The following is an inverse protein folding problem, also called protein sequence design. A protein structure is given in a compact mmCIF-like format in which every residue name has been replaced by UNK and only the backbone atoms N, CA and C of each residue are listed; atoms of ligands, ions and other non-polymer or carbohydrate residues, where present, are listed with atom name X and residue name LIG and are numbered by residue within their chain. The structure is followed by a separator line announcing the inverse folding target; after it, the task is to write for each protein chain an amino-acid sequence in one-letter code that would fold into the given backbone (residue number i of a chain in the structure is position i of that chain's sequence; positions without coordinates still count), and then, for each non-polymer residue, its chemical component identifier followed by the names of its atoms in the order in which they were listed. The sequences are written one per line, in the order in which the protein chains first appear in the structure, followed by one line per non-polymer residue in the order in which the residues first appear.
data_IF_346140437338
#
_entry.id   IF_346140437338
#
_cell.length_a   1.000
_cell.length_b   1.000
_cell.length_c   1.000
_cell.angle_alpha   90.00
_cell.angle_beta   90.00
_cell.angle_gamma   90.00
#
_symmetry.space_group_name_H-M   'P 1'
#
loop_
_entity.id
_entity.type
_entity.pdbx_description
1 polymer ?
#
# COMPACT_ATOMS: atom_id res chain seq x y z
N UNK A 1 28.33 35.79 2.37
CA UNK A 1 27.59 34.68 3.30
C UNK A 1 26.21 34.54 3.59
N UNK A 2 25.41 33.97 3.00
CA UNK A 2 23.51 33.86 3.16
C UNK A 2 23.38 32.57 2.85
N UNK A 3 23.28 32.52 4.67
CA UNK A 3 22.17 31.28 5.20
C UNK A 3 21.03 31.60 4.94
N UNK A 4 20.77 31.15 3.93
CA UNK A 4 19.60 30.89 3.44
C UNK A 4 18.20 29.46 4.46
N UNK A 5 17.34 30.40 5.44
CA UNK A 5 16.57 29.64 6.04
C UNK A 5 16.24 28.49 5.41
N UNK A 6 16.50 27.19 5.49
CA UNK A 6 15.28 25.76 4.92
C UNK A 6 14.23 25.88 5.62
N UNK A 7 13.89 26.69 6.28
CA UNK A 7 12.56 26.43 6.84
C UNK A 7 11.29 27.25 5.88
N UNK A 8 11.79 28.21 5.02
CA UNK A 8 10.80 28.92 4.30
C UNK A 8 10.78 28.10 2.64
N UNK A 9 11.52 27.21 2.13
CA UNK A 9 12.07 26.18 1.28
C UNK A 9 10.49 25.05 1.49
N UNK A 10 10.39 24.86 2.48
CA UNK A 10 9.13 23.47 2.85
C UNK A 10 8.13 23.91 2.39
N UNK A 11 7.66 25.12 2.53
CA UNK A 11 6.07 25.83 2.66
C UNK A 11 5.48 25.51 1.57
N UNK A 12 6.41 26.04 0.63
CA UNK A 12 5.50 26.00 -1.11
C UNK A 12 5.92 24.95 -2.01
N UNK A 13 6.64 23.69 -1.64
CA UNK A 13 6.35 22.59 -1.91
C UNK A 13 5.85 21.28 -1.60
N UNK A 14 4.59 21.80 -1.07
CA UNK A 14 3.66 20.51 0.12
C UNK A 14 2.33 20.33 -1.07
N UNK A 15 2.03 21.64 -1.43
CA UNK A 15 0.99 21.29 -2.50
C UNK A 15 1.23 20.18 -3.96
N UNK A 16 1.95 20.68 -4.14
CA UNK A 16 2.47 20.08 -6.20
C UNK A 16 3.02 19.04 -5.53
N UNK A 17 3.90 18.28 -4.56
CA UNK A 17 4.81 17.52 -4.42
C UNK A 17 4.16 16.02 -4.18
N UNK A 18 2.86 16.20 -3.52
CA UNK A 18 1.58 15.15 -2.85
C UNK A 18 0.52 15.14 -4.26
N UNK A 19 0.22 15.92 -5.48
CA UNK A 19 -0.04 15.84 -6.24
C UNK A 19 0.72 15.14 -7.54
N UNK A 20 2.29 14.96 -7.42
CA UNK A 20 2.84 14.15 -8.41
C UNK A 20 3.62 12.92 -7.17
N UNK A 21 2.80 12.62 -6.50
CA UNK A 21 2.84 11.22 -5.61
C UNK A 21 4.22 11.14 -4.82
N UNK A 22 4.86 12.09 -4.51
CA UNK A 22 5.68 12.52 -3.33
C UNK A 22 5.55 12.85 -2.25
N UNK A 23 5.48 11.63 -0.93
CA UNK A 23 5.39 12.44 0.49
C UNK A 23 6.37 13.66 1.45
N UNK A 24 5.94 13.99 2.06
CA UNK A 24 6.43 15.45 2.98
C UNK A 24 6.14 15.03 4.10
N UNK A 25 7.57 15.40 4.87
CA UNK A 25 7.32 15.50 6.35
C UNK A 25 6.82 17.04 6.63
N UNK A 26 6.03 16.88 7.18
CA UNK A 26 5.71 18.33 7.51
C UNK A 26 5.09 18.18 9.57
N UNK A 27 5.47 18.93 10.29
CA UNK A 27 4.75 18.96 11.32
C UNK A 27 4.82 17.54 12.73
N UNK A 28 6.15 16.92 12.24
CA UNK A 28 6.64 15.50 13.02
C UNK A 28 5.74 14.60 12.30
N UNK A 29 4.97 14.42 11.23
CA UNK A 29 4.15 13.47 10.49
C UNK A 29 4.18 13.60 8.95
N UNK A 30 4.62 12.41 8.45
CA UNK A 30 4.47 12.20 7.40
C UNK A 30 3.11 12.35 6.27
N UNK A 31 3.17 13.24 5.29
CA UNK A 31 1.57 13.63 4.53
C UNK A 31 2.30 12.58 3.15
N UNK A 32 1.55 11.30 2.97
CA UNK A 32 1.40 10.79 1.69
C UNK A 32 0.23 10.19 1.83
N UNK A 33 -0.27 9.93 0.19
CA UNK A 33 -1.19 9.46 -0.33
C UNK A 33 -1.15 7.50 -0.22
N UNK A 34 -0.30 6.98 -0.85
CA UNK A 34 -0.35 5.78 -1.16
C UNK A 34 0.42 4.70 0.25
N UNK A 35 0.90 5.63 1.37
CA UNK A 35 1.42 4.66 2.35
C UNK A 35 0.91 5.50 3.54
N UNK A 36 -0.35 6.59 3.51
CA UNK A 36 -0.98 7.06 4.45
C UNK A 36 -1.64 5.97 5.68
N UNK A 37 -1.71 5.00 5.54
CA UNK A 37 -2.14 3.76 6.08
C UNK A 37 -1.09 3.46 7.31
N UNK A 38 0.50 3.33 6.67
CA UNK A 38 1.67 3.03 7.34
C UNK A 38 1.99 4.45 8.20
N UNK A 39 1.32 5.71 8.14
CA UNK A 39 2.02 6.74 8.29
C UNK A 39 1.02 6.84 9.79
N UNK A 40 -0.17 6.81 9.60
CA UNK A 40 -1.14 6.45 10.47
C UNK A 40 -0.67 5.03 11.83
N UNK A 41 -0.33 4.52 11.59
CA UNK A 41 -0.35 2.74 12.25
C UNK A 41 0.95 3.59 12.79
N UNK A 42 2.13 4.15 12.29
CA UNK A 42 3.20 4.70 13.12
C UNK A 42 2.98 5.42 13.85
N UNK A 43 1.96 6.63 13.97
CA UNK A 43 1.10 7.43 14.59
C UNK A 43 0.68 7.04 15.50
N UNK A 44 -0.37 5.72 15.89
CA UNK A 44 -1.03 5.20 16.58
C UNK A 44 0.23 3.89 17.74
N UNK A 45 0.72 3.60 16.94
CA UNK A 45 1.82 2.82 17.95
C UNK A 45 3.36 3.59 18.43
N UNK A 46 3.48 4.48 17.91
CA UNK A 46 4.47 5.25 18.18
C UNK A 46 6.09 4.74 17.59
N UNK A 47 5.88 4.15 16.80
CA UNK A 47 6.94 3.79 15.74
C UNK A 47 7.54 4.90 15.13
N UNK A 48 8.85 4.56 14.90
CA UNK A 48 9.57 5.74 14.03
C UNK A 48 9.73 5.03 12.64
N UNK A 49 10.48 5.67 11.89
CA UNK A 49 10.90 5.39 10.53
C UNK A 49 12.12 4.24 10.86
N UNK A 50 12.95 4.61 11.83
CA UNK A 50 14.12 3.78 12.60
C UNK A 50 13.71 2.51 12.79
N UNK A 51 12.63 2.56 13.69
CA UNK A 51 12.05 1.25 14.19
C UNK A 51 11.73 0.39 12.93
N UNK A 52 10.87 0.77 11.92
CA UNK A 52 10.15 0.10 10.83
C UNK A 52 11.44 -0.25 9.87
N UNK A 53 12.97 -0.08 10.04
CA UNK A 53 13.64 0.14 9.63
C UNK A 53 14.48 -1.27 9.93
N UNK A 54 14.50 -1.30 11.64
CA UNK A 54 15.00 -2.43 12.02
C UNK A 54 13.81 -3.60 11.62
N UNK A 55 12.51 -3.66 11.73
CA UNK A 55 11.83 -4.26 11.56
C UNK A 55 12.35 -5.59 10.39
N UNK A 56 12.27 -4.61 9.41
CA UNK A 56 12.45 -5.00 8.05
C UNK A 56 14.29 -5.40 7.81
N UNK A 57 15.24 -5.64 8.56
CA UNK A 57 16.40 -5.27 8.19
C UNK A 57 17.38 -4.14 7.05
N UNK A 58 16.77 -3.12 7.01
CA UNK A 58 17.09 -1.78 6.38
C UNK A 58 17.57 -0.95 7.16
N UNK A 59 18.47 -0.26 6.25
CA UNK A 59 18.72 1.11 7.01
C UNK A 59 17.17 2.43 7.05
N UNK A 60 17.41 3.48 7.78
CA UNK A 60 16.14 3.97 8.21
C UNK A 60 16.14 4.88 6.98
N UNK A 61 17.15 5.14 6.56
CA UNK A 61 17.05 6.04 5.21
C UNK A 61 16.43 5.30 4.13
N UNK A 62 16.60 4.09 4.37
CA UNK A 62 15.59 3.54 2.88
C UNK A 62 13.92 3.48 3.21
N UNK A 63 13.82 3.40 4.64
CA UNK A 63 12.54 3.26 5.11
C UNK A 63 11.94 4.98 4.77
N UNK A 64 12.92 5.94 5.03
CA UNK A 64 12.46 7.60 4.73
C UNK A 64 12.29 7.71 3.65
N UNK A 65 13.31 6.51 2.89
CA UNK A 65 12.78 7.17 1.11
C UNK A 65 11.54 6.36 0.77
N UNK A 66 11.18 5.56 1.35
CA UNK A 66 9.95 4.62 0.83
C UNK A 66 8.40 6.24 1.09
N UNK A 67 8.44 6.50 2.20
CA UNK A 67 7.93 7.75 2.33
C UNK A 67 8.16 9.18 1.55
N UNK A 68 9.04 9.58 0.96
CA UNK A 68 9.28 10.36 -0.26
C UNK A 68 9.16 9.99 -1.26
N UNK A 69 9.22 9.03 -1.70
CA UNK A 69 8.87 8.25 -2.94
C UNK A 69 7.09 7.48 -2.80
N UNK A 70 6.80 7.90 -1.91
CA UNK A 70 4.87 7.39 -1.54
C UNK A 70 4.87 5.88 -1.83
N UNK A 71 6.05 5.03 -1.93
CA UNK A 71 5.88 3.82 -2.56
C UNK A 71 6.96 2.67 -1.52
N UNK A 72 6.39 1.60 -1.88
CA UNK A 72 7.25 0.57 -0.85
C UNK A 72 6.44 -1.14 -1.69
N UNK A 73 7.23 -2.19 -1.38
CA UNK A 73 6.64 -3.72 -1.81
C UNK A 73 5.70 -3.78 -0.11
N UNK A 74 4.94 -5.01 -0.67
CA UNK A 74 4.15 -5.57 0.05
C UNK A 74 4.42 -5.99 1.70
N UNK A 75 5.49 -6.77 0.64
CA UNK A 75 6.28 -7.83 1.57
C UNK A 75 7.23 -6.78 2.38
N UNK A 76 7.30 -5.81 2.63
CA UNK A 76 8.21 -5.07 3.55
C UNK A 76 7.38 -4.49 4.23
N UNK A 77 5.84 -4.36 4.12
CA UNK A 77 5.05 -3.86 5.09
C UNK A 77 4.55 -5.07 5.83
N UNK A 78 4.44 -6.50 5.19
CA UNK A 78 4.10 -7.08 6.11
C UNK A 78 4.71 -8.14 6.99
N UNK A 79 6.59 -7.82 6.40
CA UNK A 79 7.61 -8.22 7.38
C UNK A 79 7.58 -6.82 8.50
N UNK A 80 7.32 -5.93 8.66
CA UNK A 80 7.15 -4.82 9.40
C UNK A 80 5.98 -5.13 10.40
N UNK A 81 4.74 -4.97 9.67
CA UNK A 81 4.09 -5.59 10.77
C UNK A 81 4.16 -6.89 11.55
N UNK A 82 4.45 -7.93 11.11
CA UNK A 82 4.90 -9.10 11.59
C UNK A 82 5.83 -8.93 12.94
N UNK A 83 7.19 -8.23 12.27
CA UNK A 83 8.42 -7.74 13.43
C UNK A 83 7.86 -7.12 14.80
N UNK A 84 6.59 -6.49 14.82
CA UNK A 84 5.92 -5.66 15.84
C UNK A 84 4.45 -6.57 16.31
N UNK A 85 4.38 -7.91 15.67
CA UNK A 85 2.92 -8.40 16.30
C UNK A 85 2.22 -7.97 15.83
N UNK A 86 1.90 -7.16 14.62
CA UNK A 86 0.96 -6.98 14.03
C UNK A 86 0.71 -8.19 12.69
N UNK A 87 -0.31 -8.27 12.61
CA UNK A 87 -1.22 -8.78 11.26
C UNK A 87 -1.40 -7.83 10.41
N UNK A 88 -0.90 -7.71 9.21
CA UNK A 88 -1.51 -6.86 7.80
C UNK A 88 -2.03 -7.40 7.37
N UNK A 89 -3.63 -6.90 7.26
CA UNK A 89 -4.68 -7.56 6.75
C UNK A 89 -5.11 -6.28 5.22
N UNK A 90 -5.54 -6.97 4.15
CA UNK A 90 -5.58 -6.23 2.89
C UNK A 90 -7.05 -7.05 2.21
N UNK A 91 -7.69 -6.38 1.40
CA UNK A 91 -8.59 -6.61 0.86
C UNK A 91 -8.94 -6.03 -0.37
N UNK A 92 -9.69 -6.25 -1.58
CA UNK A 92 -10.54 -4.96 -2.38
C UNK A 92 -11.88 -5.49 -2.31
N UNK A 93 -12.80 -4.47 -1.99
CA UNK A 93 -14.67 -4.51 -2.10
C UNK A 93 -14.22 -3.94 -3.53
N UNK A 94 -15.30 -5.01 -4.05
CA UNK A 94 -15.31 -4.86 -6.04
C UNK A 94 -16.61 -4.83 -5.83
N UNK A 95 -17.41 -3.74 -6.08
CA UNK A 95 -18.52 -3.51 -6.65
C UNK A 95 -18.88 -4.37 -7.63
N UNK A 96 -20.31 -5.12 -7.41
CA UNK A 96 -21.34 -6.06 -8.05
C UNK A 96 -21.69 -5.50 -9.23
N UNK A 97 -21.63 -5.97 -10.61
CA UNK A 97 -22.55 -4.70 -11.39
C UNK A 97 -23.71 -5.54 -11.00
N UNK A 98 -25.23 -4.40 -11.37
CA UNK A 98 -26.03 -4.58 -10.73
C UNK A 98 -26.74 -5.53 -11.68
N UNK A 99 -27.32 -6.74 -11.42
CA UNK A 99 -27.92 -7.31 -12.42
C UNK A 99 -29.39 -7.25 -11.56
N UNK A 100 -30.23 -6.49 -12.73
CA UNK A 100 -31.84 -6.32 -12.14
C UNK A 100 -32.05 -5.12 -10.45
N UNK A 101 -31.37 -4.09 -10.53
CA UNK A 101 -32.12 -3.41 -9.35
C UNK A 101 -31.37 -3.57 -8.00
N UNK A 102 -30.57 -4.75 -7.82
CA UNK A 102 -29.92 -5.19 -6.23
C UNK A 102 -28.93 -5.62 -6.00
N UNK A 103 -27.98 -4.05 -5.57
CA UNK A 103 -26.79 -4.17 -4.92
C UNK A 103 -26.54 -5.03 -4.41
N UNK A 104 -25.94 -6.28 -4.64
CA UNK A 104 -25.22 -7.19 -3.53
C UNK A 104 -23.68 -6.75 -3.79
N UNK A 105 -23.54 -6.40 -2.33
CA UNK A 105 -21.71 -6.21 -1.61
C UNK A 105 -21.82 -7.23 -1.26
N UNK A 106 -20.37 -8.11 -1.90
CA UNK A 106 -20.05 -9.28 -1.41
C UNK A 106 -18.48 -8.86 -0.91
N UNK A 107 -19.16 -8.61 0.48
CA UNK A 107 -18.26 -8.21 1.59
C UNK A 107 -17.39 -9.71 1.61
N UNK A 108 -15.92 -10.29 1.31
CA UNK A 108 -15.19 -11.25 1.74
C UNK A 108 -14.62 -10.99 2.92
N UNK A 109 -14.81 -11.70 3.88
CA UNK A 109 -13.69 -10.88 5.31
C UNK A 109 -12.08 -11.11 4.97
N UNK A 110 -11.64 -9.86 5.17
CA UNK A 110 -10.51 -10.18 5.27
C UNK A 110 -10.00 -10.72 5.86
N UNK A 111 -8.72 -11.69 5.27
CA UNK A 111 -7.48 -12.42 6.38
C UNK A 111 -6.72 -12.05 6.54
N UNK A 112 -5.90 -12.16 7.22
CA UNK A 112 -4.58 -11.95 7.79
C UNK A 112 -3.60 -12.35 6.71
N UNK A 113 -2.94 -12.14 6.32
CA UNK A 113 -1.89 -12.70 4.96
C UNK A 113 -0.71 -13.30 5.90
N UNK A 114 -1.07 -14.64 5.85
CA UNK A 114 -0.24 -15.58 7.14
C UNK A 114 0.70 -16.01 6.15
N UNK A 115 1.19 -16.31 5.00
CA UNK A 115 2.27 -17.19 4.43
C UNK A 115 3.12 -16.69 3.23
N UNK A 116 4.04 -16.96 3.06
CA UNK A 116 4.68 -16.61 1.79
C UNK A 116 3.92 -17.44 0.66
N UNK A 117 3.84 -16.60 -0.78
CA UNK A 117 3.07 -17.55 -1.58
C UNK A 117 1.53 -17.47 -1.93
N UNK A 118 0.95 -16.62 -0.77
CA UNK A 118 -0.18 -16.37 -0.77
C UNK A 118 -0.59 -14.75 -0.65
N UNK A 119 0.55 -13.82 -0.38
CA UNK A 119 0.54 -11.97 -0.34
C UNK A 119 -0.55 -11.21 -1.45
N UNK A 120 -0.72 -11.77 -2.85
CA UNK A 120 -2.02 -11.21 -3.75
C UNK A 120 -3.38 -12.34 -3.89
N UNK A 121 -3.63 -13.32 -3.19
CA UNK A 121 -4.60 -14.20 -3.71
C UNK A 121 -5.91 -12.79 -3.73
N UNK A 122 -5.45 -11.61 -2.27
CA UNK A 122 -6.62 -10.61 -2.54
C UNK A 122 -6.55 -10.52 -3.80
N UNK A 123 -6.16 -10.50 -5.16
CA UNK A 123 -5.89 -9.19 -6.17
C UNK A 123 -6.39 -10.61 -7.38
N UNK A 124 -5.61 -11.65 -6.60
CA UNK A 124 -6.40 -12.96 -7.46
C UNK A 124 -7.70 -12.79 -7.72
N UNK A 125 -8.51 -13.32 -6.64
CA UNK A 125 -9.69 -13.64 -5.99
C UNK A 125 -10.48 -12.16 -7.01
N UNK A 126 -10.15 -11.39 -6.47
CA UNK A 126 -11.07 -9.78 -7.26
C UNK A 126 -10.85 -10.22 -8.93
N UNK A 127 -9.67 -10.32 -9.64
CA UNK A 127 -9.58 -10.90 -10.25
C UNK A 127 -10.54 -11.56 -11.00
N UNK A 128 -10.54 -13.07 -10.08
CA UNK A 128 -11.41 -13.76 -10.33
C UNK A 128 -12.95 -13.39 -10.43
N UNK A 129 -13.37 -13.06 -9.61
CA UNK A 129 -14.70 -12.51 -9.34
C UNK A 129 -14.75 -11.94 -10.45
N UNK A 130 -14.41 -10.70 -11.16
CA UNK A 130 -14.69 -9.80 -11.90
C UNK A 130 -14.64 -9.91 -13.72
N UNK A 131 -13.89 -11.35 -13.50
CA UNK A 131 -13.54 -11.75 -14.57
C UNK A 131 -12.08 -11.76 -15.60
N UNK A 132 -11.63 -10.43 -14.84
CA UNK A 132 -10.50 -10.07 -15.48
C UNK A 132 -9.01 -11.12 -15.62
N UNK A 133 -8.43 -11.01 -16.91
CA UNK A 133 -7.47 -11.90 -17.17
C UNK A 133 -6.31 -11.12 -16.97
N UNK A 134 -4.87 -11.48 -16.88
CA UNK A 134 -3.58 -10.91 -16.58
C UNK A 134 -3.34 -9.95 -17.93
N UNK A 135 -3.70 -10.51 -19.00
CA UNK A 135 -3.40 -9.36 -20.02
C UNK A 135 -4.70 -8.27 -19.67
N UNK A 136 -5.75 -8.53 -19.59
CA UNK A 136 -6.54 -7.09 -19.66
C UNK A 136 -6.04 -6.50 -18.50
N UNK A 137 -5.76 -6.53 -17.22
CA UNK A 137 -4.76 -6.19 -16.13
C UNK A 137 -3.62 -5.40 -16.51
N UNK A 138 -2.89 -5.91 -17.29
CA UNK A 138 -1.71 -5.50 -18.03
C UNK A 138 -2.12 -4.12 -19.33
N UNK A 139 -3.26 -4.04 -20.12
CA UNK A 139 -3.45 -3.19 -20.88
C UNK A 139 -3.96 -2.23 -19.85
N UNK A 140 -5.05 -2.34 -19.23
CA UNK A 140 -5.50 -1.36 -18.37
C UNK A 140 -4.57 -0.30 -17.50
N UNK A 141 -3.74 -0.86 -16.65
CA UNK A 141 -2.31 -0.19 -16.40
C UNK A 141 -1.31 0.06 -17.03
N UNK A 142 -1.21 -0.12 -18.33
CA UNK A 142 -0.46 0.22 -19.09
C UNK A 142 1.09 -0.39 -19.46
N UNK A 143 0.57 -1.93 -18.12
CA UNK A 143 2.11 -2.06 -18.17
C UNK A 143 2.22 -3.72 -19.28
N UNK A 144 3.72 -3.95 -19.41
CA UNK A 144 3.29 -5.03 -20.07
C UNK A 144 2.93 -6.77 -19.46
N UNK A 145 2.57 -7.76 -20.20
CA UNK A 145 2.16 -9.01 -19.24
C UNK A 145 2.73 -9.17 -18.79
N UNK A 146 4.27 -10.00 -19.09
CA UNK A 146 5.15 -10.08 -17.99
C UNK A 146 5.07 -9.22 -16.88
N UNK A 147 4.94 -8.01 -16.50
CA UNK A 147 5.21 -7.33 -15.22
C UNK A 147 3.83 -8.19 -14.36
N UNK A 148 3.31 -8.06 -14.83
CA UNK A 148 1.66 -8.92 -13.82
C UNK A 148 2.35 -10.30 -13.55
N UNK A 149 2.69 -10.76 -14.86
CA UNK A 149 3.37 -12.13 -14.18
C UNK A 149 4.12 -12.63 -13.12
N UNK A 150 5.51 -11.41 -13.49
CA UNK A 150 6.25 -11.16 -12.15
C UNK A 150 5.97 -10.73 -11.16
N UNK A 151 4.46 -10.02 -10.94
CA UNK A 151 4.41 -10.21 -9.64
C UNK A 151 3.39 -11.45 -8.92
N UNK A 152 3.09 -12.33 -9.66
CA UNK A 152 2.31 -13.27 -9.12
C UNK A 152 3.01 -14.26 -9.16
N UNK A 153 4.27 -14.12 -9.64
CA UNK A 153 5.46 -15.33 -9.58
C UNK A 153 6.64 -15.07 -8.41
N UNK A 154 6.59 -14.03 -7.78
CA UNK A 154 7.53 -12.94 -6.84
C UNK A 154 6.71 -13.05 -5.65
N UNK A 155 5.20 -13.28 -5.44
CA UNK A 155 4.25 -12.79 -4.53
C UNK A 155 4.56 -11.85 -4.20
N UNK A 156 4.68 -10.23 -5.04
CA UNK A 156 5.10 -8.88 -4.12
C UNK A 156 4.50 -8.10 -5.52
N UNK A 157 4.57 -7.22 -5.01
CA UNK A 157 3.82 -5.74 -5.64
C UNK A 157 3.92 -4.63 -4.90
N UNK A 158 4.41 -3.61 -5.18
CA UNK A 158 3.67 -2.46 -5.21
C UNK A 158 3.07 -1.52 -4.51
N UNK A 159 2.46 -0.58 -3.20
CA UNK A 159 1.40 -0.56 -2.63
C UNK A 159 0.79 0.62 -3.57
N UNK A 160 1.90 1.35 -4.46
CA UNK A 160 0.87 2.09 -5.48
C UNK A 160 0.58 1.89 -6.67
N UNK A 161 0.70 0.35 -7.24
CA UNK A 161 0.57 -0.74 -8.06
C UNK A 161 -1.12 -1.27 -7.52
N UNK A 162 -1.08 -1.49 -6.05
CA UNK A 162 -2.47 -1.78 -5.56
C UNK A 162 -3.19 -0.86 -5.63
N UNK A 163 -3.13 0.31 -5.13
CA UNK A 163 -4.30 1.38 -5.52
C UNK A 163 -4.43 1.78 -7.09
N UNK A 164 -3.24 1.74 -8.10
CA UNK A 164 -3.61 2.15 -9.20
C UNK A 164 -4.82 0.79 -9.59
N UNK A 165 -4.40 -0.53 -9.26
CA UNK A 165 -5.44 -1.46 -9.92
C UNK A 165 -6.85 -1.28 -9.50
N UNK A 166 -6.84 -0.81 -8.04
CA UNK A 166 -8.18 -0.48 -7.32
C UNK A 166 -8.80 0.80 -8.32
N UNK A 167 -8.30 1.41 -8.58
CA UNK A 167 -8.64 2.90 -9.33
C UNK A 167 -8.95 2.64 -10.46
N UNK A 168 -8.56 1.80 -11.20
CA UNK A 168 -8.56 1.24 -12.44
C UNK A 168 -9.99 0.86 -12.78
N UNK A 169 -9.99 -0.01 -11.95
CA UNK A 169 -11.36 -0.87 -11.73
C UNK A 169 -12.68 -0.26 -11.07
N UNK A 170 -11.91 0.82 -10.28
CA UNK A 170 -13.07 1.51 -9.12
C UNK A 170 -13.53 0.39 -8.20
N UNK A 171 -12.55 -0.14 -7.35
CA UNK A 171 -12.25 -1.14 -6.51
C UNK A 171 -12.15 -0.06 -4.96
N UNK A 172 -12.55 -0.94 -4.13
CA UNK A 172 -11.86 0.44 -3.23
C UNK A 172 -10.72 -0.83 -1.87
N UNK A 173 -9.79 0.05 -1.79
CA UNK A 173 -8.66 -0.63 -0.69
C UNK A 173 -9.02 -0.51 0.14
N UNK A 174 -9.01 -1.57 1.65
CA UNK A 174 -9.42 -1.84 2.60
C UNK A 174 -8.11 -2.34 3.47
N UNK A 175 -7.36 -1.70 4.00
CA UNK A 175 -6.27 -1.58 4.89
C UNK A 175 -6.27 -2.09 6.44
N UNK A 176 -6.04 -3.27 7.27
CA UNK A 176 -5.90 -2.60 8.52
C UNK A 176 -4.34 -3.17 9.57
N UNK A 177 -4.07 -3.09 10.42
CA UNK A 177 -3.39 -3.92 11.70
C UNK A 177 -4.34 -4.01 12.22
N UNK A 178 -3.62 -5.58 12.74
CA UNK A 178 -4.51 -6.22 13.98
C UNK A 178 -3.49 -6.52 14.85
N UNK A 179 -3.42 -5.96 16.20
CA UNK A 179 -2.54 -6.80 17.15
C UNK A 179 -2.31 -8.23 17.23
N UNK A 180 -1.50 -9.09 17.00
CA UNK A 180 -1.82 -10.36 17.50
C UNK A 180 -2.52 -10.81 18.58
N UNK A 181 -3.03 -11.78 18.49
CA UNK A 181 -3.55 -12.71 19.43
C UNK A 181 -2.54 -13.33 19.73
N UNK A 182 -1.68 -13.47 21.04
CA UNK A 182 -1.04 -14.45 21.77
C UNK A 182 -1.91 -16.04 21.75
N UNK A 183 -1.97 -16.79 20.92
CA UNK A 183 -2.56 -18.08 21.47
C UNK A 183 -1.35 -18.63 22.46
#
# INVERSE_FOLDING_TARGET
MCKFSLKKRLYFMDKKQLAEGCGVFVNGQWQVKNLKFLAEFMNQTGLTTGDIAKGVGLLRNSVTRWFMVDDTTLSRIITAADYYGYDFIISYTVPMREIEGTRLVIEKPARPIKAPGKRLDFIREAMKSAAITNEALAQKLNVIRNTVQLWFKKDDITISNIYKIAESYGWEVNITFKLKQNE
#
